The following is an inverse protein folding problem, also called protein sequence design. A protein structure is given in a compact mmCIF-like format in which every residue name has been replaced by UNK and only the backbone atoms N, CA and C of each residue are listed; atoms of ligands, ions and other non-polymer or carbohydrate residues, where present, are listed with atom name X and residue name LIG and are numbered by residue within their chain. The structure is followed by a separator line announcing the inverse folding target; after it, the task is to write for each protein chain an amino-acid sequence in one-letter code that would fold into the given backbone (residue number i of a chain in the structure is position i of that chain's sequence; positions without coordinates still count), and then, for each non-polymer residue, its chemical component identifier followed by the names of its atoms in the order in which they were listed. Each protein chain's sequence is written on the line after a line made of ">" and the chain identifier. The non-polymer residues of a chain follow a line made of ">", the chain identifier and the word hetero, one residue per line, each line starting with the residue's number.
data_IF_420598080567
#
_entry.id   IF_420598080567
#
_cell.length_a   1.000
_cell.length_b   1.000
_cell.length_c   1.000
_cell.angle_alpha   90.00
_cell.angle_beta   90.00
_cell.angle_gamma   90.00
#
_symmetry.space_group_name_H-M   'P 1'
#
loop_
_entity.id
_entity.type
_entity.pdbx_description
1 polymer ?
#
# COMPACT_ATOMS: atom_id res chain seq x y z
N UNK A 1 -14.76 11.25 13.16
CA UNK A 1 -13.32 10.92 12.82
C UNK A 1 -13.40 9.60 11.50
N UNK A 2 -12.73 10.10 10.91
CA UNK A 2 -12.32 9.77 8.92
C UNK A 2 -11.25 9.27 9.25
N UNK A 3 -11.69 8.10 8.21
CA UNK A 3 -10.66 7.05 7.79
C UNK A 3 -9.77 7.18 6.60
N UNK A 4 -8.22 7.73 6.62
CA UNK A 4 -7.75 8.09 5.67
C UNK A 4 -6.53 7.30 5.59
N UNK A 5 -6.20 6.76 3.97
CA UNK A 5 -5.16 5.98 3.41
C UNK A 5 -4.07 6.76 3.81
N UNK A 6 -2.81 6.02 4.66
CA UNK A 6 -1.48 6.92 4.54
C UNK A 6 -0.32 5.94 3.99
N UNK A 7 -0.37 4.43 3.43
CA UNK A 7 0.11 3.95 2.80
C UNK A 7 -0.83 2.93 1.86
N UNK A 8 0.54 2.45 1.00
CA UNK A 8 -0.23 1.00 -0.17
C UNK A 8 1.10 0.55 -0.34
N UNK A 9 0.98 -0.42 -0.73
CA UNK A 9 1.56 -1.40 -1.68
C UNK A 9 0.81 -2.03 -2.72
N UNK A 10 1.47 -1.51 -4.35
CA UNK A 10 0.34 -1.69 -5.40
C UNK A 10 1.20 -2.83 -5.81
N UNK A 11 0.50 -3.81 -7.18
CA UNK A 11 1.20 -4.78 -7.53
C UNK A 11 1.78 -5.75 -7.04
N UNK A 12 1.66 -6.02 -5.86
CA UNK A 12 2.04 -7.44 -4.91
C UNK A 12 1.68 -8.80 -5.14
N UNK A 13 2.69 -9.33 -5.85
CA UNK A 13 2.67 -10.47 -6.07
C UNK A 13 2.67 -11.70 -5.07
N UNK A 14 1.42 -12.21 -5.17
CA UNK A 14 1.98 -13.34 -4.08
C UNK A 14 2.58 -14.71 -4.40
N UNK A 15 3.68 -14.38 -3.61
CA UNK A 15 4.74 -15.47 -4.08
C UNK A 15 4.55 -17.39 -3.37
N UNK A 16 3.65 -17.35 -2.14
CA UNK A 16 3.43 -18.24 -1.62
C UNK A 16 2.15 -18.34 -0.88
N UNK A 17 1.59 -19.48 -0.78
CA UNK A 17 0.25 -19.94 -0.17
C UNK A 17 0.23 -20.97 0.62
N UNK A 18 0.35 -20.75 2.22
CA UNK A 18 -0.17 -21.67 2.98
C UNK A 18 -1.47 -21.20 4.00
N UNK A 19 -2.07 -22.89 3.70
CA UNK A 19 -3.16 -22.69 4.66
C UNK A 19 -2.99 -23.48 5.82
N UNK A 20 -2.38 -23.78 6.36
CA UNK A 20 -1.73 -23.81 7.89
C UNK A 20 -1.26 -23.03 8.22
N UNK A 21 -0.80 -21.81 7.42
CA UNK A 21 0.19 -20.62 8.69
C UNK A 21 -0.81 -20.11 9.14
N UNK A 22 -0.08 -20.03 10.79
CA UNK A 22 -1.04 -19.05 12.01
C UNK A 22 -1.41 -17.52 11.61
N UNK A 23 -0.51 -16.91 10.68
CA UNK A 23 0.24 -15.63 10.14
C UNK A 23 -1.36 -15.27 9.76
N UNK A 24 -1.77 -14.61 8.57
CA UNK A 24 -2.74 -14.13 7.97
C UNK A 24 -2.26 -13.94 6.67
N UNK A 25 -1.54 -12.41 6.51
CA UNK A 25 -0.20 -11.96 5.29
C UNK A 25 0.61 -11.86 6.10
N UNK A 26 1.99 -12.38 5.35
CA UNK A 26 3.23 -11.96 5.53
C UNK A 26 3.54 -11.45 4.14
N UNK A 27 4.92 -10.01 4.65
CA UNK A 27 5.28 -9.54 3.46
C UNK A 27 6.96 -9.14 3.55
N UNK A 28 7.42 -9.05 2.83
CA UNK A 28 9.25 -8.39 2.95
C UNK A 28 8.98 -7.21 3.92
N UNK A 29 9.91 -7.02 4.65
CA UNK A 29 10.03 -6.20 5.62
C UNK A 29 10.72 -5.03 4.72
N UNK A 30 11.09 -5.01 3.77
CA UNK A 30 11.74 -3.61 2.79
C UNK A 30 10.79 -3.12 2.13
N UNK A 31 9.45 -3.96 1.51
CA UNK A 31 8.37 -3.38 1.31
C UNK A 31 7.37 -2.18 2.28
N UNK A 32 7.24 -3.39 3.27
CA UNK A 32 6.26 -2.70 4.53
C UNK A 32 7.09 -1.51 4.90
N UNK A 33 8.08 -1.31 4.94
CA UNK A 33 8.97 0.37 5.78
C UNK A 33 9.23 1.11 4.58
N UNK A 34 9.37 0.78 3.17
CA UNK A 34 9.14 1.43 2.19
C UNK A 34 7.62 2.49 2.43
N UNK A 35 6.80 1.35 1.99
CA UNK A 35 5.26 1.78 2.26
C UNK A 35 4.92 2.79 4.14
N UNK A 36 5.56 2.28 4.92
CA UNK A 36 5.59 3.00 6.42
C UNK A 36 4.36 1.91 7.01
N UNK A 37 4.03 0.89 6.71
CA UNK A 37 3.32 -0.48 7.36
C UNK A 37 4.26 -0.68 8.18
N UNK A 38 3.40 -1.17 9.04
CA UNK A 38 4.56 -2.07 10.83
C UNK A 38 3.84 -3.14 11.07
N UNK A 39 4.40 -3.90 11.59
CA UNK A 39 4.02 -5.26 12.26
C UNK A 39 2.78 -4.75 13.03
N UNK A 40 1.71 -6.08 12.67
CA UNK A 40 0.25 -6.11 13.22
C UNK A 40 -0.91 -4.78 12.87
N UNK A 41 -0.23 -3.91 12.30
CA UNK A 41 -0.73 -2.83 11.59
C UNK A 41 -2.30 -4.19 10.91
N UNK A 42 -3.52 -3.43 10.63
CA UNK A 42 -4.67 -3.59 10.18
C UNK A 42 -4.49 -3.00 8.84
N UNK A 43 -4.28 -3.95 7.82
CA UNK A 43 -4.51 -3.64 5.99
C UNK A 43 -5.83 -3.93 5.53
N UNK A 44 -6.04 -3.59 4.69
CA UNK A 44 -7.30 -3.84 3.52
C UNK A 44 -6.44 -4.08 2.14
N UNK A 45 -7.02 -5.79 2.04
CA UNK A 45 -6.25 -6.38 0.87
C UNK A 45 -7.66 -6.25 -0.48
N UNK A 46 -6.92 -6.02 -1.56
CA UNK A 46 -7.80 -6.10 -3.07
C UNK A 46 -6.63 -7.23 -3.80
N UNK A 47 -7.45 -8.20 -4.10
CA UNK A 47 -6.90 -9.30 -5.49
C UNK A 47 -7.20 -8.33 -6.64
N UNK A 48 -6.26 -7.68 -7.37
CA UNK A 48 -6.88 -7.34 -8.58
C UNK A 48 -6.84 -8.62 -10.03
N UNK A 49 -6.95 -9.59 -9.50
CA UNK A 49 -7.01 -10.73 -10.29
C UNK A 49 -8.36 -11.55 -10.56
N UNK A 50 -9.18 -11.85 -8.99
CA UNK A 50 -10.38 -12.29 -9.02
C UNK A 50 -11.12 -11.41 -8.11
N UNK A 51 -11.28 -10.44 -7.38
CA UNK A 51 -11.66 -8.99 -7.11
C UNK A 51 -11.90 -9.32 -5.55
N UNK A 52 -11.42 -10.18 -4.76
CA UNK A 52 -12.27 -10.57 -3.20
C UNK A 52 -10.85 -9.09 -2.49
N UNK A 53 -11.77 -8.93 -1.62
CA UNK A 53 -11.49 -8.19 -0.68
C UNK A 53 -11.57 -8.81 0.82
N UNK A 54 -10.26 -8.36 1.59
CA UNK A 54 -10.60 -8.09 2.94
C UNK A 54 -9.35 -7.57 4.28
N UNK A 55 -10.25 -7.65 5.15
CA UNK A 55 -9.15 -7.12 5.88
C UNK A 55 -8.42 -8.21 7.02
N UNK A 56 -7.33 -7.93 7.19
CA UNK A 56 -6.89 -8.36 8.16
C UNK A 56 -5.08 -7.61 8.71
N UNK A 57 -4.40 -8.37 9.13
CA UNK A 57 -3.36 -7.47 10.01
C UNK A 57 -2.00 -8.15 8.91
N UNK A 58 -0.56 -7.49 8.40
CA UNK A 58 0.55 -7.83 8.17
C UNK A 58 1.37 -8.50 9.48
N UNK A 59 2.24 -9.53 8.85
CA UNK A 59 3.54 -10.12 9.54
C UNK A 59 4.56 -9.82 8.89
N UNK A 60 5.80 -9.04 9.11
CA UNK A 60 7.12 -8.92 8.22
C UNK A 60 7.98 -10.43 7.82
N UNK A 61 8.18 -10.41 6.53
CA UNK A 61 9.18 -11.35 6.35
C UNK A 61 10.69 -10.91 5.88
N UNK A 62 11.52 -11.93 6.29
CA UNK A 62 12.99 -11.69 5.84
C UNK A 62 13.04 -10.28 4.72
N UNK A 63 13.61 -8.99 5.34
CA UNK A 63 14.29 -8.05 4.74
C UNK A 63 14.40 -8.49 3.50
N UNK A 64 14.02 -7.91 2.35
CA UNK A 64 14.91 -7.51 0.89
C UNK A 64 14.28 -9.56 0.04
N UNK A 65 13.61 -10.25 0.97
CA UNK A 65 13.16 -11.54 0.17
C UNK A 65 12.01 -11.34 -1.00
N UNK A 66 11.43 -10.22 -0.90
CA UNK A 66 10.43 -10.45 -2.03
C UNK A 66 9.58 -11.10 -1.77
N UNK A 67 8.84 -11.59 -0.70
CA UNK A 67 8.22 -12.47 -0.15
C UNK A 67 6.87 -12.39 -0.12
N UNK A 68 5.97 -12.46 -0.28
CA UNK A 68 4.44 -12.22 -0.14
C UNK A 68 3.64 -13.46 -0.15
N UNK A 69 3.12 -14.10 1.43
CA UNK A 69 2.33 -15.07 1.53
C UNK A 69 1.22 -15.13 1.92
N UNK A 70 0.26 -15.46 1.22
CA UNK A 70 -1.34 -15.50 2.20
C UNK A 70 -1.42 -16.40 2.69
N UNK A 71 -1.59 -16.42 4.04
CA UNK A 71 -1.85 -17.62 5.05
C UNK A 71 -3.43 -17.91 5.57
N UNK A 72 -3.48 -18.97 6.10
CA UNK A 72 -4.81 -19.31 7.08
C UNK A 72 -5.51 -18.75 6.14
N UNK A 73 -6.84 -17.75 6.45
CA UNK A 73 -7.85 -17.67 5.66
C UNK A 73 -7.37 -16.93 4.24
N UNK A 74 -6.57 -16.29 4.39
CA UNK A 74 -6.17 -15.12 2.73
C UNK A 74 -5.81 -16.10 1.98
N UNK A 75 -5.40 -17.48 2.21
CA UNK A 75 -4.64 -18.18 1.37
C UNK A 75 -5.92 -19.11 0.82
N UNK A 76 -7.04 -19.04 1.06
CA UNK A 76 -8.50 -19.69 0.76
C UNK A 76 -8.89 -18.12 -0.68
N UNK A 77 -8.84 -17.11 -0.47
CA UNK A 77 -8.89 -15.71 -1.35
C UNK A 77 -7.84 -15.08 -2.18
N UNK A 78 -6.82 -15.85 -2.38
CA UNK A 78 -5.71 -15.67 -3.41
C UNK A 78 -4.94 -16.95 -3.42
N UNK A 79 -4.34 -16.70 -4.75
CA UNK A 79 -3.40 -17.84 -5.59
C UNK A 79 -1.75 -17.12 -5.70
N UNK A 80 -1.23 -18.43 -5.25
CA UNK A 80 0.43 -18.06 -6.21
C UNK A 80 0.30 -17.31 -7.55
N UNK A 81 1.04 -15.94 -7.50
CA UNK A 81 0.70 -15.56 -9.08
C UNK A 81 0.10 -14.39 -9.18
N UNK A 82 -0.87 -14.22 -7.98
CA UNK A 82 -2.26 -12.86 -7.50
C UNK A 82 -1.50 -12.30 -7.73
N UNK A 83 -2.09 -10.81 -8.18
CA UNK A 83 -1.61 -9.82 -7.79
C UNK A 83 -2.24 -8.81 -6.97
N UNK A 84 -1.74 -8.20 -5.76
CA UNK A 84 -2.87 -8.12 -4.20
C UNK A 84 -2.33 -5.99 -4.56
N UNK A 85 -3.36 -5.33 -4.05
CA UNK A 85 -3.16 -3.85 -3.49
C UNK A 85 -3.37 -3.73 -1.93
N UNK A 86 -2.17 -3.56 -1.34
CA UNK A 86 -2.68 -3.88 0.09
C UNK A 86 -2.17 -2.04 0.78
N UNK A 87 -3.22 -2.10 1.38
CA UNK A 87 -3.97 -0.43 2.11
C UNK A 87 -3.85 -0.38 3.67
N UNK A 88 -2.83 0.47 4.24
CA UNK A 88 -3.20 0.83 5.48
C UNK A 88 -4.36 2.01 5.73
N UNK A 89 -4.51 2.43 7.08
CA UNK A 89 -4.95 3.45 7.10
C UNK A 89 -4.69 4.35 8.42
N UNK A 90 -5.46 5.72 8.65
CA UNK A 90 -5.24 6.29 10.20
C UNK A 90 -6.40 7.03 9.89
N UNK A 91 -6.94 6.80 11.54
CA UNK A 91 -7.85 8.06 11.81
C UNK A 91 -7.88 9.22 12.16
N UNK A 92 -8.41 10.01 11.87
CA UNK A 92 -8.31 11.69 12.10
C UNK A 92 -9.65 12.19 11.95
N UNK A 93 -9.46 13.05 12.50
CA UNK A 93 -10.58 14.33 12.95
C UNK A 93 -10.55 15.23 11.30
N UNK A 94 -11.49 15.72 11.25
CA UNK A 94 -11.93 16.65 10.58
C UNK A 94 -10.69 17.85 10.45
N UNK A 95 -10.76 18.67 11.54
CA UNK A 95 -9.75 19.64 11.87
C UNK A 95 -8.55 19.00 11.83
N UNK A 96 -8.08 18.07 12.54
CA UNK A 96 -6.99 17.44 12.12
C UNK A 96 -6.13 17.48 10.61
N UNK A 97 -7.02 17.17 9.81
CA UNK A 97 -6.67 17.11 8.33
C UNK A 97 -6.83 19.36 7.82
N UNK A 98 -7.27 19.83 8.57
CA UNK A 98 -7.69 21.22 7.67
C UNK A 98 -6.08 21.77 8.75
N UNK A 99 -5.64 21.20 9.72
CA UNK A 99 -4.56 21.91 10.53
C UNK A 99 -3.35 21.41 9.72
N UNK A 100 -3.34 20.00 9.84
CA UNK A 100 -1.89 19.60 9.57
C UNK A 100 -1.64 18.90 8.35
N UNK A 101 -3.01 18.76 7.55
CA UNK A 101 -2.52 17.95 6.13
C UNK A 101 -2.93 16.94 6.54
N UNK A 102 -2.91 15.57 5.18
CA UNK A 102 -2.32 14.25 5.31
C UNK A 102 -1.40 14.04 4.15
N UNK A 103 -0.75 12.83 4.19
CA UNK A 103 -0.01 12.21 3.27
C UNK A 103 -0.14 10.95 3.20
N UNK A 104 -0.02 10.40 1.63
CA UNK A 104 -0.16 9.03 1.92
C UNK A 104 0.96 8.38 0.89
N UNK A 105 1.63 6.96 1.41
CA UNK A 105 2.95 6.45 0.27
C UNK A 105 1.75 6.07 -0.10
N UNK A 106 2.44 5.57 -1.48
CA UNK A 106 2.12 4.46 -2.50
C UNK A 106 3.66 3.99 -3.37
N UNK A 107 3.61 3.13 -2.82
CA UNK A 107 4.30 1.98 -3.15
C UNK A 107 4.19 1.15 -4.67
N UNK A 108 4.55 1.28 -5.45
CA UNK A 108 4.42 0.89 -6.99
C UNK A 108 5.89 -0.70 -6.96
N UNK A 109 5.35 -2.18 -7.28
CA UNK A 109 5.83 -3.01 -7.57
C UNK A 109 5.94 -3.56 -9.14
N UNK A 110 6.86 -4.43 -9.33
CA UNK A 110 6.38 -4.97 -10.44
C UNK A 110 6.20 -6.79 -10.27
N UNK A 111 6.09 -7.58 -11.22
CA UNK A 111 5.86 -8.98 -11.25
C UNK A 111 7.09 -9.73 -10.42
N UNK A 112 8.04 -9.38 -9.76
CA UNK A 112 9.57 -9.57 -9.23
C UNK A 112 8.82 -9.14 -7.25
N UNK A 113 8.08 -8.51 -7.56
CA UNK A 113 7.90 -7.28 -5.71
C UNK A 113 9.50 -6.43 -5.95
N UNK A 114 9.85 -6.01 -6.99
CA UNK A 114 11.01 -4.74 -6.69
C UNK A 114 10.18 -3.99 -7.22
N UNK A 115 10.48 -2.50 -6.31
CA UNK A 115 9.73 -1.57 -6.27
C UNK A 115 10.45 -0.95 -7.77
N UNK A 116 9.10 -0.37 -8.34
CA UNK A 116 9.48 0.56 -9.32
C UNK A 116 9.31 2.25 -9.19
N UNK A 117 8.35 2.55 -8.07
CA UNK A 117 8.43 3.73 -8.24
C UNK A 117 7.94 4.09 -6.81
N UNK A 118 7.99 4.98 -6.00
CA UNK A 118 7.52 5.32 -4.76
C UNK A 118 6.62 6.81 -5.01
N UNK A 119 5.89 7.29 -4.78
CA UNK A 119 4.83 8.34 -4.93
C UNK A 119 4.07 8.84 -3.48
N UNK A 120 4.42 10.07 -3.12
CA UNK A 120 3.40 11.02 -2.31
C UNK A 120 2.12 11.20 -2.76
N UNK A 121 1.14 11.07 -2.20
CA UNK A 121 -0.07 12.19 -2.46
C UNK A 121 -0.13 12.94 -1.12
N UNK A 122 -0.43 13.80 -1.19
CA UNK A 122 -0.57 14.83 -0.54
C UNK A 122 -1.83 15.56 -0.35
N UNK A 123 -2.16 16.04 1.18
CA UNK A 123 -3.72 16.82 1.20
C UNK A 123 -3.22 17.92 2.16
N UNK A 124 -2.70 19.24 1.37
CA UNK A 124 -2.61 20.18 1.83
C UNK A 124 -3.50 21.13 2.37
N UNK A 125 -3.69 21.79 4.05
CA UNK A 125 -4.57 22.70 3.71
C UNK A 125 -4.15 24.43 3.34
N UNK A 126 -5.03 24.89 2.59
CA UNK A 126 -5.03 25.80 2.35
C UNK A 126 -6.45 26.67 2.28
N UNK A 127 -6.51 27.68 2.67
CA UNK A 127 -8.04 29.19 3.19
C UNK A 127 -8.78 28.21 2.75
N UNK A 128 -9.20 27.27 3.75
CA UNK A 128 -10.25 26.68 3.99
C UNK A 128 -10.84 24.97 2.67
N UNK A 129 -9.79 25.33 1.84
CA UNK A 129 -9.58 24.20 0.75
C UNK A 129 -8.65 23.27 1.04
N UNK A 130 -8.70 21.94 0.53
CA UNK A 130 -7.98 20.72 0.84
C UNK A 130 -7.37 20.61 -0.43
N UNK A 131 -6.17 20.77 -1.02
CA UNK A 131 -5.46 20.71 -2.32
C UNK A 131 -4.80 19.13 -2.04
N UNK A 132 -5.07 19.09 -3.46
CA UNK A 132 -4.28 17.51 -3.85
C UNK A 132 -3.16 17.18 -4.76
N UNK A 133 -1.88 17.07 -3.92
CA UNK A 133 -0.77 17.43 -4.79
C UNK A 133 -0.21 15.60 -5.03
N UNK A 134 0.35 15.65 -6.09
CA UNK A 134 0.90 13.87 -6.37
C UNK A 134 3.06 14.11 -6.52
N UNK A 135 3.58 13.64 -6.17
CA UNK A 135 4.74 13.71 -6.05
C UNK A 135 5.63 12.25 -6.72
N UNK A 136 6.39 12.54 -6.89
CA UNK A 136 7.23 10.94 -7.40
C UNK A 136 8.34 11.26 -6.34
N UNK A 137 9.15 10.01 -6.00
CA UNK A 137 10.33 10.19 -4.89
C UNK A 137 11.89 10.60 -5.73
N UNK A 138 12.40 11.33 -5.51
CA UNK A 138 13.45 11.45 -6.38
C UNK A 138 14.37 10.39 -6.69
N UNK A 139 14.59 9.59 -5.91
CA UNK A 139 15.46 8.58 -5.08
C UNK A 139 15.14 7.01 -6.64
N UNK A 140 13.56 7.27 -6.99
CA UNK A 140 12.67 6.38 -7.75
C UNK A 140 12.75 6.65 -9.39
N UNK A 141 13.28 7.77 -9.65
CA UNK A 141 13.24 8.59 -10.81
C UNK A 141 12.68 7.84 -12.14
N UNK A 142 11.21 7.72 -12.53
CA UNK A 142 11.27 8.12 -13.91
C UNK A 142 9.80 8.89 -14.03
N UNK A 143 10.46 9.80 -15.26
CA UNK A 143 9.58 10.90 -15.07
C UNK A 143 8.07 10.94 -15.62
N UNK A 144 7.59 11.94 -14.57
CA UNK A 144 5.61 11.58 -14.99
C UNK A 144 5.48 12.35 -15.99
N UNK A 145 4.71 11.77 -16.60
CA UNK A 145 4.31 12.29 -18.02
C UNK A 145 3.63 12.93 -17.50
N UNK A 146 4.59 14.55 -18.72
CA UNK A 146 3.38 16.07 -18.22
C UNK A 146 1.55 15.34 -18.55
N UNK A 147 0.84 16.24 -17.59
CA UNK A 147 -0.67 15.98 -17.63
C UNK A 147 -1.26 17.04 -18.95
N UNK A 148 -0.74 17.07 -19.67
CA UNK A 148 -1.12 17.85 -20.66
C UNK A 148 -2.54 18.50 -20.23
N UNK A 149 -2.73 19.47 -19.50
CA UNK A 149 -3.84 20.72 -19.76
C UNK A 149 -4.68 20.31 -21.31
N UNK A 150 -5.83 19.82 -21.31
CA UNK A 150 -5.86 19.86 -22.63
C UNK A 150 -7.22 20.65 -22.74
N UNK A 151 -7.38 21.74 -23.49
CA UNK A 151 -8.29 23.03 -23.68
C UNK A 151 -8.79 23.95 -23.32
#
# INVERSE_FOLDING_TARGET
>A
MIRLMHATLNQLRVTEVNREGVDTLVIDEDLLRRAGIVRLEEIEVVDGVNGQRWTTHVTPATAGSRRVVACGGSALLTAVGHSLRVSAFVLRTQQQLREDGHSARLVMTNANNEVQRVLRQQLSPDDDVIEFSRTVDAKFGLAEPTDSKGS
#
